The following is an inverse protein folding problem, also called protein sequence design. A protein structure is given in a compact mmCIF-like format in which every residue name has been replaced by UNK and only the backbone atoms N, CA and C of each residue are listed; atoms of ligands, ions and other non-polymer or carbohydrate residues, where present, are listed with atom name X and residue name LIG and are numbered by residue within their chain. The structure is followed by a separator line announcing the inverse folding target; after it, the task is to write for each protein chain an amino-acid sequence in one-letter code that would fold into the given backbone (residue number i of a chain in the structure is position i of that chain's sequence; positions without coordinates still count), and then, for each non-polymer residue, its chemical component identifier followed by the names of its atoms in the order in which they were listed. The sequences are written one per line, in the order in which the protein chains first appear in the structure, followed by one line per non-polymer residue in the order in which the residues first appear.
data_IF_288180330145
#
_entry.id   IF_288180330145
#
_cell.length_a   1.000
_cell.length_b   1.000
_cell.length_c   1.000
_cell.angle_alpha   90.00
_cell.angle_beta   90.00
_cell.angle_gamma   90.00
#
_symmetry.space_group_name_H-M   'P 1'
#
loop_
_entity.id
_entity.type
_entity.pdbx_description
1 polymer ?
#
# COMPACT_ATOMS: atom_id res chain seq x y z
N UNK A 1 14.65 11.99 -12.86
CA UNK A 1 13.72 11.49 -11.61
C UNK A 1 13.87 10.70 -10.91
N UNK A 2 13.14 10.01 -10.35
CA UNK A 2 14.08 9.05 -9.08
C UNK A 2 12.75 7.44 -9.02
N UNK A 3 12.71 6.85 -10.25
CA UNK A 3 11.59 6.02 -10.38
C UNK A 3 12.53 4.56 -9.17
N UNK A 4 13.96 4.78 -9.34
CA UNK A 4 14.42 3.61 -8.58
C UNK A 4 13.75 3.95 -7.07
N UNK A 5 14.07 5.35 -6.53
CA UNK A 5 13.44 5.46 -5.46
C UNK A 5 12.52 4.76 -4.88
N UNK A 6 11.28 4.97 -5.54
CA UNK A 6 10.04 4.24 -5.27
C UNK A 6 10.48 2.67 -5.41
N UNK A 7 11.41 2.35 -6.28
CA UNK A 7 10.89 1.02 -6.70
C UNK A 7 11.71 0.52 -5.03
N UNK A 8 12.63 0.75 -4.92
CA UNK A 8 13.27 1.08 -3.45
C UNK A 8 12.39 0.71 -2.19
N UNK A 9 11.80 1.72 -2.55
CA UNK A 9 11.05 1.95 -1.07
C UNK A 9 9.87 0.79 -0.87
N UNK A 10 8.94 0.33 -2.24
CA UNK A 10 8.19 -0.82 -2.19
C UNK A 10 8.42 -1.78 -2.03
N UNK A 11 9.79 -2.32 -2.34
CA UNK A 11 10.12 -3.24 -2.17
C UNK A 11 10.69 -3.37 -0.13
N UNK A 12 11.03 -2.27 0.04
CA UNK A 12 11.50 -2.21 1.78
C UNK A 12 10.33 -2.02 2.23
N UNK A 13 8.89 -1.64 2.17
CA UNK A 13 7.72 -1.43 2.58
C UNK A 13 7.05 -3.01 2.74
N UNK A 14 7.32 -3.59 1.84
CA UNK A 14 6.65 -4.96 1.72
C UNK A 14 7.31 -5.99 2.03
N UNK A 15 8.54 -5.84 2.39
CA UNK A 15 9.44 -6.16 3.66
C UNK A 15 9.03 -6.64 4.86
N UNK A 16 8.74 -4.98 4.43
CA UNK A 16 8.73 -4.65 6.36
C UNK A 16 7.28 -4.97 7.17
N UNK A 17 6.51 -4.79 5.76
CA UNK A 17 5.12 -5.69 6.28
C UNK A 17 4.84 -6.71 6.71
N UNK A 18 5.72 -7.41 5.43
CA UNK A 18 5.40 -8.58 5.99
C UNK A 18 6.30 -9.34 6.82
N UNK A 19 7.44 -9.01 7.49
CA UNK A 19 8.60 -9.44 8.16
C UNK A 19 8.21 -10.01 9.69
N UNK A 20 7.32 -9.35 10.69
CA UNK A 20 6.62 -9.74 11.83
C UNK A 20 4.98 -8.69 11.53
N UNK A 21 4.17 -9.27 10.89
CA UNK A 21 3.09 -8.28 11.20
C UNK A 21 2.11 -8.35 11.86
N UNK A 22 2.30 -7.04 12.16
CA UNK A 22 1.48 -6.12 13.60
C UNK A 22 0.47 -5.13 13.04
N UNK A 23 -0.30 -5.45 13.71
CA UNK A 23 -1.56 -4.76 13.55
C UNK A 23 -1.60 -2.66 13.88
N UNK A 24 -0.21 -2.78 14.31
CA UNK A 24 0.09 -1.23 14.19
C UNK A 24 1.19 -0.39 13.45
N UNK A 25 1.72 -1.44 13.22
CA UNK A 25 2.77 -0.85 12.06
C UNK A 25 2.27 -1.35 10.36
N UNK A 26 1.95 -2.59 10.35
CA UNK A 26 2.30 -3.13 8.91
C UNK A 26 1.09 -2.84 8.29
N UNK A 27 -0.21 -2.14 8.36
CA UNK A 27 -1.21 -1.23 7.99
C UNK A 27 -0.21 -0.03 6.99
N UNK A 28 0.53 0.99 7.92
CA UNK A 28 0.93 1.87 7.37
C UNK A 28 2.08 1.47 6.42
N UNK A 29 2.81 0.44 6.94
CA UNK A 29 3.90 0.15 5.85
C UNK A 29 3.14 -0.43 4.40
N UNK A 30 2.12 -0.55 4.31
CA UNK A 30 1.45 -1.44 3.23
C UNK A 30 1.06 -0.25 2.71
N UNK A 31 0.00 1.08 3.14
CA UNK A 31 -0.07 2.14 2.51
C UNK A 31 1.14 2.36 1.77
N UNK A 32 2.42 2.69 2.95
CA UNK A 32 3.72 3.45 2.04
C UNK A 32 3.92 2.47 0.71
N UNK A 33 3.82 1.43 1.00
CA UNK A 33 3.88 0.72 -0.52
C UNK A 33 3.19 0.89 -1.38
N UNK A 34 1.61 0.89 -1.07
CA UNK A 34 0.83 1.44 -2.03
C UNK A 34 0.84 2.99 -3.01
N UNK A 35 1.53 3.81 -1.99
CA UNK A 35 1.73 4.89 -2.60
C UNK A 35 2.84 4.80 -3.67
N UNK A 36 3.98 4.13 -3.11
CA UNK A 36 5.12 3.69 -4.13
C UNK A 36 5.10 3.58 -5.38
N UNK A 37 3.70 2.64 -5.53
CA UNK A 37 3.80 1.36 -6.74
C UNK A 37 2.81 2.43 -7.58
N UNK A 38 1.76 3.46 -7.14
CA UNK A 38 1.44 4.45 -7.53
C UNK A 38 2.47 5.22 -8.71
N UNK A 39 3.23 6.03 -7.84
CA UNK A 39 4.06 6.72 -8.24
C UNK A 39 4.84 6.25 -9.30
N UNK A 40 5.04 4.64 -9.13
CA UNK A 40 6.00 3.74 -10.40
C UNK A 40 4.65 3.83 -11.45
N UNK A 41 3.44 4.07 -11.47
CA UNK A 41 2.69 3.65 -12.49
C UNK A 41 2.00 1.88 -12.39
N UNK A 42 2.34 1.42 -10.99
CA UNK A 42 2.17 -0.09 -11.10
C UNK A 42 0.79 -0.01 -10.04
N UNK A 43 -0.36 0.27 -10.73
CA UNK A 43 -1.45 0.26 -9.91
C UNK A 43 -2.30 -0.81 -9.46
N UNK A 44 -2.17 -2.29 -10.32
CA UNK A 44 -2.70 -3.02 -9.86
C UNK A 44 -2.10 -3.67 -8.44
N UNK A 45 -0.51 -3.23 -8.52
CA UNK A 45 0.30 -3.66 -6.99
C UNK A 45 -0.13 -2.83 -6.16
N UNK A 46 -0.42 -1.60 -6.47
CA UNK A 46 -1.11 -0.47 -5.34
C UNK A 46 -2.66 -1.07 -4.84
N UNK A 47 -3.10 -1.26 -5.78
CA UNK A 47 -4.59 -2.26 -5.14
C UNK A 47 -4.63 -3.16 -4.43
N UNK A 48 -3.64 -4.16 -4.76
CA UNK A 48 -3.42 -5.35 -3.62
C UNK A 48 -3.02 -4.56 -2.35
N UNK A 49 -1.75 -3.90 -2.19
CA UNK A 49 -1.38 -3.28 -1.18
C UNK A 49 -2.81 -2.88 -0.53
N UNK A 50 -3.47 -1.93 -1.36
CA UNK A 50 -4.54 -1.39 -0.55
C UNK A 50 -5.82 -2.02 -0.05
N UNK A 51 -6.02 -3.77 -0.81
CA UNK A 51 -6.79 -4.71 -0.21
C UNK A 51 -6.48 -5.24 0.89
N UNK A 52 -4.94 -5.25 1.30
CA UNK A 52 -4.14 -6.17 2.37
C UNK A 52 -5.01 -5.15 3.46
N UNK A 53 -5.26 -4.00 3.60
CA UNK A 53 -5.19 -3.71 4.24
C UNK A 53 -6.78 -3.00 4.93
N UNK A 54 -7.51 -3.43 3.81
CA UNK A 54 -9.04 -3.59 4.06
C UNK A 54 -9.52 -5.10 4.62
N UNK A 55 -8.79 -6.00 4.15
CA UNK A 55 -9.20 -7.51 4.32
C UNK A 55 -8.75 -7.74 5.90
N UNK A 56 -7.63 -7.24 6.16
CA UNK A 56 -6.41 -7.97 7.33
C UNK A 56 -6.64 -6.25 8.43
N UNK A 57 -6.82 -5.29 8.09
CA UNK A 57 -6.49 -4.54 8.92
C UNK A 57 -7.79 -3.52 9.20
N UNK A 58 -9.12 -3.80 9.27
CA UNK A 58 -10.06 -2.88 8.47
C UNK A 58 -10.10 -2.30 10.13
N UNK A 59 -9.74 -2.49 11.56
CA UNK A 59 -9.71 -2.31 12.70
C UNK A 59 -8.36 -1.17 12.62
N UNK A 60 -7.63 -0.84 11.93
CA UNK A 60 -7.02 0.70 12.08
C UNK A 60 -7.17 1.34 11.13
N UNK A 61 -6.45 2.72 11.78
CA UNK A 61 -6.79 3.82 11.05
C UNK A 61 -6.72 4.35 9.62
N UNK A 62 -5.88 3.53 8.98
CA UNK A 62 -5.63 3.15 7.68
C UNK A 62 -6.33 2.42 6.30
N UNK A 63 -7.33 1.52 7.27
CA UNK A 63 -8.76 1.30 6.75
C UNK A 63 -9.58 2.33 5.84
N UNK A 64 -10.34 3.33 6.44
CA UNK A 64 -10.92 4.10 5.44
C UNK A 64 -9.83 4.62 4.45
N UNK A 65 -8.63 5.46 4.53
CA UNK A 65 -7.82 5.35 3.46
C UNK A 65 -7.80 5.04 2.83
N UNK A 66 -7.43 3.28 2.78
CA UNK A 66 -7.11 2.52 1.61
C UNK A 66 -8.59 2.38 0.81
N UNK A 67 -9.34 2.15 1.80
CA UNK A 67 -10.99 2.23 0.83
C UNK A 67 -11.02 3.18 -0.50
N UNK A 68 -10.64 4.36 0.42
CA UNK A 68 -10.69 5.46 -0.70
C UNK A 68 -9.51 5.42 -1.86
N UNK A 69 -8.78 5.10 -1.44
CA UNK A 69 -7.50 5.29 -2.26
C UNK A 69 -7.54 4.65 -3.53
N UNK A 70 -8.07 3.08 -2.86
CA UNK A 70 -8.69 1.85 -3.95
C UNK A 70 -9.75 2.42 -4.97
N UNK A 71 -10.70 2.62 -4.46
CA UNK A 71 -11.87 3.52 -4.98
C UNK A 71 -11.32 4.30 -6.59
N UNK A 72 -10.22 5.42 -5.70
CA UNK A 72 -9.94 6.42 -6.46
C UNK A 72 -9.23 5.63 -7.97
N UNK A 73 -8.40 4.65 -7.41
CA UNK A 73 -7.56 3.83 -8.54
C UNK A 73 -8.51 3.04 -9.52
N UNK A 74 -9.68 2.56 -8.75
CA UNK A 74 -10.66 1.37 -9.45
C UNK A 74 -11.26 2.39 -10.68
N UNK A 75 -11.72 3.68 -9.76
CA UNK A 75 -12.46 4.83 -10.94
C UNK A 75 -11.28 4.90 -11.96
N UNK A 76 -10.35 5.02 -12.14
CA UNK A 76 -9.55 5.42 -12.95
C UNK A 76 -8.69 4.79 -14.34
N UNK A 77 -9.26 3.28 -14.00
CA UNK A 77 -8.66 2.29 -14.52
C UNK A 77 -9.88 2.43 -15.77
#
# INVERSE_FOLDING_TARGET
MELKKYEDAAKYYNKAADYKPNKYFTPTYLMKAALAYEKLNQNDKAKEAYEKVIKNFWESPEYQNARKYKARLDNNS
#
